data_IF_839637393315
#
_entry.id   IF_839637393315
#
_cell.length_a   1.000
_cell.length_b   1.000
_cell.length_c   1.000
_cell.angle_alpha   90.00
_cell.angle_beta   90.00
_cell.angle_gamma   90.00
#
_symmetry.space_group_name_H-M   'P 1'
#
loop_
_entity.id
_entity.type
_entity.pdbx_description
1 polymer ?
#
# COMPACT_ATOMS: atom_id res chain seq x y z
N UNK A 1 3.91 7.34 5.21
CA UNK A 1 4.30 6.04 5.45
C UNK A 1 3.55 4.76 6.45
N UNK A 2 2.27 4.37 6.58
CA UNK A 2 2.17 3.57 7.91
C UNK A 2 2.54 2.24 8.30
N UNK A 3 2.77 1.85 9.41
CA UNK A 3 2.42 -0.09 9.37
C UNK A 3 1.41 -0.04 10.67
N UNK A 4 0.35 -0.79 10.10
CA UNK A 4 -0.65 -1.57 10.49
C UNK A 4 -0.40 -2.69 11.37
N UNK A 5 1.00 -3.62 10.87
CA UNK A 5 1.15 -4.71 11.70
C UNK A 5 2.95 -5.25 11.16
N UNK A 6 3.29 -6.10 11.50
CA UNK A 6 4.58 -6.23 11.24
C UNK A 6 5.15 -6.96 9.79
N UNK A 7 5.45 -6.69 9.01
CA UNK A 7 6.14 -6.74 7.60
C UNK A 7 6.26 -8.39 7.36
N UNK A 8 5.47 -8.72 6.34
CA UNK A 8 5.63 -9.90 5.94
C UNK A 8 6.92 -10.43 5.76
N UNK A 9 7.14 -11.72 6.42
CA UNK A 9 8.34 -12.32 6.80
C UNK A 9 9.22 -13.18 5.10
N UNK A 10 10.26 -12.92 5.38
CA UNK A 10 10.68 -13.31 3.90
C UNK A 10 10.23 -14.75 3.27
N UNK A 11 9.52 -15.03 2.21
CA UNK A 11 8.83 -16.05 1.91
C UNK A 11 6.99 -16.34 2.25
N UNK A 12 6.40 -14.62 2.92
CA UNK A 12 5.03 -14.70 2.90
C UNK A 12 4.96 -13.79 1.77
N UNK A 13 3.77 -14.20 1.10
CA UNK A 13 2.59 -13.78 0.27
C UNK A 13 2.17 -12.62 0.94
N UNK A 14 1.95 -11.51 -0.19
CA UNK A 14 1.00 -10.22 0.57
C UNK A 14 0.85 -9.64 -1.27
N UNK A 15 -0.41 -8.96 -0.62
CA UNK A 15 -1.31 -8.17 -2.34
C UNK A 15 -0.84 -6.96 -1.89
N UNK A 16 -0.48 -6.46 -3.13
CA UNK A 16 -0.33 -4.81 -2.98
C UNK A 16 -1.14 -4.55 -3.59
N UNK A 17 -2.00 -3.29 -3.30
CA UNK A 17 -3.19 -2.41 -4.26
C UNK A 17 -2.77 -1.05 -4.35
N UNK A 18 -2.61 -0.43 -5.15
CA UNK A 18 -2.24 0.84 -5.45
C UNK A 18 -3.39 1.78 -6.34
N UNK A 19 -3.96 2.56 -6.03
CA UNK A 19 -4.85 3.63 -6.92
C UNK A 19 -3.82 5.17 -6.57
N UNK A 20 -4.61 5.51 -8.24
CA UNK A 20 -4.41 7.40 -7.80
C UNK A 20 -5.69 7.61 -7.59
N UNK A 21 -5.18 8.43 -6.76
CA UNK A 21 -6.16 9.31 -5.73
C UNK A 21 -6.43 10.57 -6.18
N UNK A 22 -5.85 11.12 -7.22
CA UNK A 22 -5.93 12.42 -7.58
C UNK A 22 -4.60 12.60 -8.55
N UNK A 23 -4.80 14.11 -9.68
CA UNK A 23 -3.95 14.19 -10.29
C UNK A 23 -3.84 15.65 -10.42
N UNK A 24 -3.16 16.53 -10.88
CA UNK A 24 -3.17 18.35 -11.24
C UNK A 24 -1.85 18.51 -12.26
N UNK A 25 -1.92 19.65 -12.48
CA UNK A 25 -0.96 19.68 -13.35
C UNK A 25 0.70 19.24 -13.89
N UNK A 26 1.27 19.35 -12.06
CA UNK A 26 2.35 18.97 -11.87
C UNK A 26 2.95 17.65 -11.20
N UNK A 27 1.93 17.08 -10.42
CA UNK A 27 1.71 15.83 -9.80
C UNK A 27 0.41 14.82 -9.66
N UNK A 28 0.54 13.50 -9.43
CA UNK A 28 -0.19 12.61 -9.31
C UNK A 28 0.01 11.86 -7.92
N UNK A 29 -1.35 11.91 -7.20
CA UNK A 29 -1.66 11.23 -6.03
C UNK A 29 -1.50 9.92 -6.19
N UNK A 30 -1.07 9.19 -5.25
CA UNK A 30 -1.48 7.50 -5.23
C UNK A 30 -1.74 7.22 -3.38
N UNK A 31 -2.60 6.20 -3.45
CA UNK A 31 -2.81 5.66 -2.35
C UNK A 31 -2.03 4.39 -2.44
N UNK A 32 -1.49 3.56 -1.47
CA UNK A 32 -0.48 2.56 -1.73
C UNK A 32 -0.82 1.68 -0.47
N UNK A 33 -1.79 0.32 -0.51
CA UNK A 33 -1.94 -0.58 0.63
C UNK A 33 -1.43 -1.77 0.46
N UNK A 34 -0.90 -2.46 1.32
CA UNK A 34 -0.30 -3.76 1.65
C UNK A 34 -1.16 -4.49 1.98
N UNK A 35 -1.42 -6.18 2.30
CA UNK A 35 -2.06 -6.80 2.52
C UNK A 35 -2.07 -8.10 2.65
N UNK A 36 -1.96 -8.99 4.28
CA UNK A 36 -1.45 -10.43 4.27
C UNK A 36 -2.46 -10.84 3.08
N UNK A 37 -1.83 -12.24 2.67
CA UNK A 37 -2.44 -13.43 2.33
C UNK A 37 -2.62 -14.19 2.93
N UNK A 38 -3.46 -14.78 3.28
CA UNK A 38 -5.04 -15.02 1.94
C UNK A 38 -5.96 -13.95 3.22
N UNK A 39 -5.79 -13.39 4.24
CA UNK A 39 -6.80 -12.73 5.24
C UNK A 39 -7.14 -11.48 4.55
N UNK A 40 -6.46 -11.13 3.72
CA UNK A 40 -6.29 -9.35 3.34
C UNK A 40 -6.20 -8.79 4.26
N UNK A 41 -5.38 -8.89 5.69
CA UNK A 41 -5.84 -8.17 7.26
C UNK A 41 -4.67 -6.87 6.16
N UNK A 42 -4.73 -5.48 6.71
CA UNK A 42 -4.04 -4.68 5.99
C UNK A 42 -2.67 -4.56 7.09
N UNK A 43 -1.27 -4.46 6.21
CA UNK A 43 0.24 -4.70 6.66
C UNK A 43 0.27 -3.04 7.05
N UNK A 44 0.27 -2.54 5.71
CA UNK A 44 0.37 -1.39 5.64
C UNK A 44 -0.14 -0.27 4.32
N UNK A 45 -0.50 0.90 4.39
CA UNK A 45 -0.79 1.99 4.10
C UNK A 45 -0.09 2.96 3.86
N UNK A 46 0.38 3.41 2.73
CA UNK A 46 1.16 4.56 2.06
C UNK A 46 0.34 5.50 1.09
N UNK A 47 0.79 6.73 1.12
CA UNK A 47 0.35 7.83 0.67
C UNK A 47 1.44 8.24 -0.52
N UNK A 48 1.53 8.44 -1.87
CA UNK A 48 3.02 8.62 -2.63
C UNK A 48 2.18 10.18 -3.65
N UNK A 49 3.49 10.57 -3.95
CA UNK A 49 2.96 11.74 -4.90
C UNK A 49 4.21 12.08 -5.91
N UNK A 50 4.11 11.65 -6.59
CA UNK A 50 5.16 11.76 -7.76
C UNK A 50 5.26 13.38 -9.04
#
# INVERSE_FOLDING_TARGET
IKFLAPLPVFGDKFVVKARISGTSAAHIYFDCFIFNFPNQAPILVAEGTI
#
